data_IF_235945996159
#
_entry.id   IF_235945996159
#
_cell.length_a   1.000
_cell.length_b   1.000
_cell.length_c   1.000
_cell.angle_alpha   90.00
_cell.angle_beta   90.00
_cell.angle_gamma   90.00
#
_symmetry.space_group_name_H-M   'P 1'
#
loop_
_entity.id
_entity.type
_entity.pdbx_description
1 polymer ?
#
# COMPACT_ATOMS: atom_id res chain seq x y z
N UNK A 1 31.59 -7.96 -23.23
CA UNK A 1 31.29 -9.43 -22.35
C UNK A 1 30.62 -8.28 -20.67
N UNK A 2 29.47 -8.43 -20.19
CA UNK A 2 28.85 -7.88 -19.35
C UNK A 2 30.17 -7.98 -17.76
N UNK A 3 30.93 -7.54 -17.41
CA UNK A 3 31.86 -7.81 -16.37
C UNK A 3 30.95 -7.49 -15.12
N UNK A 4 30.40 -9.32 -14.74
CA UNK A 4 30.00 -8.92 -13.19
C UNK A 4 30.60 -8.58 -11.92
N UNK A 5 29.95 -7.43 -11.41
CA UNK A 5 30.51 -6.92 -10.38
C UNK A 5 30.08 -7.68 -9.08
N UNK A 6 30.58 -7.95 -8.39
CA UNK A 6 30.36 -8.74 -6.70
C UNK A 6 30.81 -7.75 -6.07
N UNK A 7 30.61 -8.10 -4.31
CA UNK A 7 30.02 -7.77 -3.28
C UNK A 7 30.76 -8.79 -2.13
N UNK A 8 31.62 -8.54 -1.34
CA UNK A 8 32.10 -9.28 -0.24
C UNK A 8 31.13 -9.41 1.14
N UNK A 9 30.71 -10.17 1.38
CA UNK A 9 29.25 -10.05 3.28
C UNK A 9 30.27 -10.89 4.07
N UNK A 10 30.44 -10.17 5.44
CA UNK A 10 30.73 -11.10 6.35
C UNK A 10 29.35 -10.56 7.58
N UNK A 11 28.87 -12.06 8.04
CA UNK A 11 28.09 -11.79 9.08
C UNK A 11 28.54 -12.41 10.89
N UNK A 12 29.65 -12.08 10.75
CA UNK A 12 30.57 -12.18 11.97
C UNK A 12 30.83 -14.10 12.53
N UNK A 13 30.43 -14.45 11.32
CA UNK A 13 31.05 -16.03 11.69
C UNK A 13 32.35 -16.55 11.70
N UNK A 14 33.10 -16.78 12.75
CA UNK A 14 34.08 -17.89 12.92
C UNK A 14 34.31 -19.29 11.80
N UNK A 15 35.53 -19.09 11.92
CA UNK A 15 36.05 -20.36 11.18
C UNK A 15 36.05 -21.13 12.27
N UNK A 16 36.46 -22.40 11.60
CA UNK A 16 36.58 -23.70 12.94
C UNK A 16 38.04 -23.33 13.58
N UNK A 17 37.50 -23.74 14.59
CA UNK A 17 38.84 -23.64 15.72
C UNK A 17 39.35 -22.25 15.80
N UNK A 18 38.71 -21.21 15.36
CA UNK A 18 39.42 -19.61 16.11
C UNK A 18 38.22 -19.19 17.19
N UNK A 19 38.91 -18.36 18.22
CA UNK A 19 38.24 -17.74 18.98
C UNK A 19 38.14 -16.01 18.55
N UNK A 20 37.18 -15.66 18.98
CA UNK A 20 36.51 -14.28 18.91
C UNK A 20 37.52 -13.16 19.09
N UNK A 21 38.39 -13.53 20.27
CA UNK A 21 39.52 -12.42 20.39
C UNK A 21 40.71 -12.38 19.36
N UNK A 22 40.87 -13.69 18.78
CA UNK A 22 41.90 -13.90 17.49
C UNK A 22 41.45 -12.89 16.66
N UNK A 23 40.29 -13.28 16.22
CA UNK A 23 39.35 -13.18 15.20
C UNK A 23 39.44 -11.46 14.72
N UNK A 24 39.26 -10.73 16.16
CA UNK A 24 39.15 -9.66 15.90
C UNK A 24 40.80 -9.00 16.22
N UNK A 25 41.56 -9.39 16.96
CA UNK A 25 43.20 -9.10 16.35
C UNK A 25 43.83 -9.16 15.35
N UNK A 26 43.27 -10.31 14.26
CA UNK A 26 43.83 -10.65 12.87
C UNK A 26 42.84 -9.95 12.24
N UNK A 27 42.12 -9.16 11.99
CA UNK A 27 41.11 -8.58 11.46
C UNK A 27 41.81 -6.97 11.48
N UNK A 28 41.86 -6.31 12.57
CA UNK A 28 42.48 -5.59 13.21
C UNK A 28 43.65 -5.20 12.29
N UNK A 29 44.68 -6.14 12.14
CA UNK A 29 45.63 -6.09 11.59
C UNK A 29 45.79 -5.76 10.07
N UNK A 30 44.85 -7.10 9.52
CA UNK A 30 44.63 -7.02 7.98
C UNK A 30 43.92 -5.55 7.52
N UNK A 31 42.80 -4.97 8.21
CA UNK A 31 42.54 -3.71 7.82
C UNK A 31 43.18 -2.38 8.08
N UNK A 32 44.01 -2.64 8.96
CA UNK A 32 45.03 -1.83 10.09
C UNK A 32 44.32 -0.74 10.60
N UNK A 33 42.95 -1.06 11.63
CA UNK A 33 41.97 -0.63 12.36
C UNK A 33 42.34 -0.92 13.59
N UNK A 34 41.92 -0.44 14.83
CA UNK A 34 42.00 -0.36 16.33
C UNK A 34 40.53 -1.18 16.23
N UNK A 35 41.19 -2.27 17.22
CA UNK A 35 40.35 -3.64 17.97
C UNK A 35 38.49 -2.89 18.36
N UNK A 36 38.50 -2.05 18.52
CA UNK A 36 37.46 -1.25 18.77
C UNK A 36 36.47 -0.72 17.78
N UNK A 37 37.02 -0.25 16.57
CA UNK A 37 36.04 0.09 15.48
C UNK A 37 35.86 -1.53 14.61
N UNK A 38 36.50 -2.72 14.80
CA UNK A 38 35.89 -3.82 14.14
C UNK A 38 34.67 -4.72 15.02
N UNK A 39 34.74 -4.50 16.10
CA UNK A 39 33.63 -5.15 17.47
C UNK A 39 32.02 -5.03 16.63
N UNK A 40 32.10 -3.65 16.23
CA UNK A 40 30.63 -3.70 15.66
C UNK A 40 30.54 -4.61 14.20
N UNK A 41 31.91 -4.98 13.59
CA UNK A 41 31.47 -5.94 12.61
C UNK A 41 30.74 -7.25 12.92
N UNK A 42 31.59 -7.93 14.01
CA UNK A 42 30.70 -9.44 14.70
C UNK A 42 29.32 -9.40 15.54
N UNK A 43 28.51 -8.09 15.00
CA UNK A 43 27.16 -7.98 15.50
C UNK A 43 25.92 -8.96 15.14
N UNK A 44 26.83 -10.06 14.25
CA UNK A 44 25.69 -11.06 13.62
C UNK A 44 25.01 -10.58 12.29
N UNK A 45 24.95 -9.43 11.92
CA UNK A 45 24.26 -8.46 10.92
C UNK A 45 24.87 -9.18 9.64
N UNK A 46 24.79 -8.88 8.47
CA UNK A 46 25.59 -9.00 7.42
C UNK A 46 26.28 -7.95 6.71
N UNK A 47 27.64 -7.43 6.85
CA UNK A 47 28.08 -6.27 6.63
C UNK A 47 28.74 -6.96 5.25
N UNK A 48 28.60 -5.57 3.92
CA UNK A 48 29.47 -5.33 2.91
C UNK A 48 31.04 -4.82 3.61
N UNK A 49 32.18 -5.37 3.48
CA UNK A 49 33.35 -5.29 3.42
C UNK A 49 33.93 -4.42 1.54
N UNK A 50 33.23 -5.23 1.03
CA UNK A 50 33.89 -4.39 -0.26
C UNK A 50 32.94 -4.66 -1.38
N UNK A 51 32.78 -3.39 -1.89
CA UNK A 51 31.69 -4.13 -3.33
C UNK A 51 32.08 -3.14 -4.63
N UNK A 52 31.81 -3.44 -5.64
CA UNK A 52 32.20 -3.12 -7.26
C UNK A 52 33.81 -4.14 -7.84
N UNK A 53 33.57 -5.35 -7.12
CA UNK A 53 34.75 -6.41 -7.08
C UNK A 53 34.61 -7.15 -8.48
N UNK A 54 35.73 -7.48 -9.31
CA UNK A 54 35.90 -8.66 -10.32
C UNK A 54 35.68 -10.11 -9.43
N UNK A 55 35.46 -11.68 -10.35
CA UNK A 55 35.49 -12.75 -9.63
C UNK A 55 36.73 -12.96 -8.60
N UNK A 56 37.48 -12.66 -9.82
CA UNK A 56 39.31 -13.09 -9.13
C UNK A 56 39.97 -12.00 -8.16
N UNK A 57 39.32 -10.81 -8.03
CA UNK A 57 39.67 -10.09 -6.72
C UNK A 57 38.94 -10.91 -5.98
N UNK A 58 37.22 -10.76 -5.54
CA UNK A 58 36.64 -11.80 -4.65
C UNK A 58 36.87 -12.87 -4.24
N UNK A 59 37.77 -13.81 -4.88
CA UNK A 59 37.94 -14.98 -4.38
C UNK A 59 39.41 -15.11 -3.48
N UNK A 60 40.48 -13.69 -4.11
CA UNK A 60 41.67 -13.62 -3.22
C UNK A 60 40.94 -12.56 -1.78
N UNK A 61 39.69 -12.10 -2.07
CA UNK A 61 39.35 -11.24 -0.74
C UNK A 61 39.18 -12.50 0.22
N UNK A 62 38.21 -13.37 -0.23
CA UNK A 62 37.75 -14.33 0.69
C UNK A 62 38.56 -15.20 1.01
N UNK A 63 39.82 -15.74 0.39
CA UNK A 63 40.87 -16.44 1.10
C UNK A 63 42.05 -15.81 2.17
N UNK A 64 41.94 -14.27 1.69
CA UNK A 64 42.45 -13.86 3.11
C UNK A 64 41.77 -13.45 4.23
N UNK A 65 40.39 -13.37 4.50
CA UNK A 65 39.57 -13.18 5.11
C UNK A 65 39.44 -14.58 6.15
N UNK A 66 39.60 -15.88 4.97
CA UNK A 66 39.03 -17.42 5.81
C UNK A 66 40.72 -17.26 7.16
N UNK A 67 42.01 -16.63 5.85
CA UNK A 67 43.37 -17.59 7.15
C UNK A 67 43.19 -16.31 8.01
N UNK A 68 42.36 -14.98 8.02
CA UNK A 68 42.41 -14.06 9.48
C UNK A 68 41.15 -15.18 10.27
N UNK A 69 40.58 -16.12 9.55
CA UNK A 69 39.69 -16.35 10.77
C UNK A 69 38.40 -16.27 10.95
N UNK A 70 37.69 -15.48 9.65
CA UNK A 70 36.22 -15.61 9.32
C UNK A 70 35.88 -16.24 8.17
N UNK A 71 34.36 -15.93 8.34
CA UNK A 71 34.03 -17.04 7.12
C UNK A 71 32.93 -15.47 6.58
N UNK A 72 33.78 -15.36 5.00
CA UNK A 72 32.93 -14.47 4.15
C UNK A 72 32.46 -14.98 2.98
N UNK A 73 31.24 -14.40 2.22
CA UNK A 73 30.35 -14.96 1.51
C UNK A 73 30.62 -13.90 0.22
N UNK A 74 30.76 -14.56 -0.81
CA UNK A 74 30.79 -14.22 -2.10
C UNK A 74 29.29 -13.49 -2.76
N UNK A 75 28.88 -12.21 -2.64
CA UNK A 75 27.25 -11.94 -3.52
C UNK A 75 27.24 -11.18 -4.79
N UNK A 76 26.66 -11.23 -5.74
CA UNK A 76 26.42 -10.62 -6.98
C UNK A 76 26.53 -9.19 -6.47
N UNK A 77 26.96 -8.34 -6.69
CA UNK A 77 26.45 -6.83 -6.49
C UNK A 77 25.08 -6.22 -7.56
N UNK A 78 24.30 -6.47 -7.48
CA UNK A 78 22.93 -6.23 -8.17
C UNK A 78 23.23 -4.12 -8.90
N UNK A 79 23.67 -3.72 -7.89
CA UNK A 79 23.88 -2.34 -7.60
C UNK A 79 24.55 -1.83 -8.86
N UNK A 80 26.13 -2.65 -8.62
CA UNK A 80 26.98 -2.14 -9.88
C UNK A 80 27.09 -2.85 -10.92
N UNK A 81 25.67 -3.44 -11.20
CA UNK A 81 25.82 -4.79 -12.13
C UNK A 81 24.22 -3.74 -13.16
N UNK A 82 23.55 -2.45 -12.42
CA UNK A 82 23.15 -1.69 -13.70
C UNK A 82 23.43 -0.54 -14.04
N UNK A 83 24.19 -0.93 -15.30
CA UNK A 83 24.73 0.00 -16.01
C UNK A 83 23.28 1.21 -16.92
N UNK A 84 23.26 2.57 -17.02
CA UNK A 84 22.28 3.27 -17.80
C UNK A 84 23.47 2.87 -19.10
N UNK A 85 22.96 2.30 -20.52
CA UNK A 85 23.08 2.70 -21.53
C UNK A 85 22.44 3.97 -22.40
N UNK A 86 23.42 5.12 -22.31
CA UNK A 86 23.23 6.43 -23.27
C UNK A 86 22.81 5.77 -24.60
N UNK A 87 21.13 6.24 -24.55
CA UNK A 87 20.44 6.03 -25.65
C UNK A 87 21.13 6.90 -26.69
N UNK A 88 22.20 6.05 -28.11
CA UNK A 88 22.64 7.31 -29.02
C UNK A 88 21.21 7.74 -29.26
N UNK A 89 21.18 9.30 -29.76
CA UNK A 89 20.45 10.25 -30.41
C UNK A 89 20.62 9.57 -31.67
N UNK A 90 19.94 8.49 -32.55
CA UNK A 90 20.57 8.43 -34.01
C UNK A 90 19.41 9.72 -34.67
N UNK A 91 20.49 10.62 -35.70
CA UNK A 91 19.57 11.60 -36.20
C UNK A 91 18.45 11.24 -36.76
N UNK A 92 17.47 11.83 -36.47
CA UNK A 92 16.05 11.76 -37.25
C UNK A 92 16.29 12.25 -39.24
N UNK A 93 16.99 11.42 -39.89
CA UNK A 93 16.77 11.46 -41.08
C UNK A 93 15.09 11.73 -41.54
N UNK A 94 14.53 12.69 -42.49
CA UNK A 94 13.49 13.25 -42.36
C UNK A 94 12.67 12.28 -43.64
N UNK A 95 12.04 10.84 -43.03
CA UNK A 95 10.99 10.27 -43.53
C UNK A 95 9.84 11.23 -44.21
N UNK A 96 9.96 11.65 -45.61
CA UNK A 96 8.87 12.61 -45.53
C UNK A 96 7.61 11.94 -46.16
N UNK A 97 7.10 10.79 -45.93
CA UNK A 97 6.04 9.76 -45.82
C UNK A 97 4.80 10.42 -44.83
N UNK A 98 3.49 10.97 -45.03
CA UNK A 98 2.91 11.56 -43.96
C UNK A 98 1.59 10.06 -43.71
N UNK A 99 1.46 10.63 -42.46
CA UNK A 99 0.52 9.42 -42.31
C UNK A 99 -0.59 10.06 -40.85
N UNK A 100 -1.76 9.12 -41.01
CA UNK A 100 -2.44 9.90 -40.48
C UNK A 100 -2.46 9.07 -38.71
N UNK A 101 -3.07 10.13 -37.76
CA UNK A 101 -2.49 9.50 -36.07
C UNK A 101 -4.31 8.72 -36.06
N UNK A 102 -4.24 7.54 -35.55
CA UNK A 102 -4.57 6.45 -35.03
C UNK A 102 -5.55 6.83 -33.81
N UNK A 103 -5.77 7.97 -33.21
CA UNK A 103 -6.36 8.39 -32.17
C UNK A 103 -6.68 9.71 -32.47
N UNK A 104 -6.28 10.82 -32.55
CA UNK A 104 -6.91 11.98 -33.08
C UNK A 104 -7.33 12.30 -34.75
N UNK A 105 -6.67 11.54 -35.51
CA UNK A 105 -7.03 11.81 -37.05
C UNK A 105 -6.43 13.28 -37.81
N UNK A 106 -5.23 13.59 -36.94
CA UNK A 106 -4.38 14.83 -37.60
C UNK A 106 -3.72 14.26 -37.88
N UNK A 107 -2.99 14.58 -39.65
CA UNK A 107 -2.31 14.39 -40.59
C UNK A 107 -0.50 15.02 -40.02
N UNK A 108 0.25 14.43 -40.10
CA UNK A 108 1.79 14.36 -39.51
C UNK A 108 2.29 13.30 -40.09
N UNK A 109 3.59 14.06 -40.22
CA UNK A 109 4.81 13.45 -40.82
C UNK A 109 4.99 12.02 -40.25
N UNK A 110 5.58 10.94 -40.42
CA UNK A 110 5.70 9.91 -40.35
C UNK A 110 6.68 9.93 -38.88
N UNK A 111 6.22 10.07 -37.68
CA UNK A 111 7.04 9.93 -36.57
C UNK A 111 6.86 8.95 -35.42
N UNK A 112 7.51 8.57 -34.11
CA UNK A 112 7.15 7.92 -33.42
C UNK A 112 6.06 8.58 -32.02
N UNK A 113 6.09 9.86 -32.35
CA UNK A 113 4.80 10.17 -31.72
C UNK A 113 3.53 11.29 -32.69
N UNK A 114 2.79 11.69 -31.97
CA UNK A 114 1.73 12.20 -32.53
C UNK A 114 2.34 13.41 -31.92
N UNK A 115 2.25 14.50 -32.97
CA UNK A 115 2.65 15.83 -32.46
C UNK A 115 1.35 16.73 -31.86
N UNK A 116 -0.15 16.22 -32.01
CA UNK A 116 -0.87 17.04 -32.03
C UNK A 116 -1.59 16.06 -30.08
N UNK A 117 -1.31 14.65 -29.99
CA UNK A 117 -2.35 14.59 -29.26
C UNK A 117 -0.94 13.31 -28.04
N UNK A 118 0.11 13.55 -28.48
CA UNK A 118 1.09 13.38 -27.88
C UNK A 118 1.31 11.26 -27.73
N UNK A 119 0.46 10.73 -28.30
CA UNK A 119 1.03 9.55 -28.32
C UNK A 119 1.73 8.68 -29.22
N UNK A 120 2.34 7.71 -28.44
CA UNK A 120 3.26 7.03 -29.08
C UNK A 120 3.17 6.16 -29.82
N UNK A 121 2.85 5.90 -31.57
CA UNK A 121 2.07 5.60 -32.64
C UNK A 121 2.53 4.02 -31.94
N UNK A 122 3.25 3.55 -32.07
CA UNK A 122 3.97 2.05 -32.84
C UNK A 122 2.98 1.41 -31.65
N UNK A 123 3.06 2.18 -30.24
CA UNK A 123 2.68 1.24 -29.35
C UNK A 123 0.71 1.13 -28.85
N UNK A 124 0.43 2.32 -29.43
CA UNK A 124 -1.17 2.89 -29.63
C UNK A 124 -1.55 1.64 -30.76
N UNK A 125 -1.34 1.58 -32.01
CA UNK A 125 -1.39 0.77 -32.55
C UNK A 125 -1.08 -1.12 -32.20
N UNK A 126 -0.17 -1.34 -31.32
CA UNK A 126 -0.40 -2.29 -30.95
C UNK A 126 -1.35 -2.68 -29.62
N UNK A 127 -1.61 -1.83 -28.79
CA UNK A 127 -2.54 -1.97 -28.34
C UNK A 127 -3.98 -1.81 -28.80
N UNK A 128 -4.46 -1.56 -30.20
CA UNK A 128 -5.62 -1.36 -30.55
C UNK A 128 -5.58 -2.91 -31.51
N UNK A 129 -4.60 -3.63 -31.57
CA UNK A 129 -4.38 -4.92 -32.14
C UNK A 129 -4.81 -5.61 -31.22
N UNK A 130 -4.57 -5.89 -30.08
CA UNK A 130 -4.78 -6.65 -28.75
C UNK A 130 -5.97 -6.31 -27.61
N UNK A 131 -6.68 -4.96 -28.27
CA UNK A 131 -7.80 -5.55 -27.59
C UNK A 131 -8.65 -6.06 -28.67
N UNK A 132 -8.72 -5.77 -30.39
CA UNK A 132 -9.25 -6.39 -31.50
C UNK A 132 -9.33 -7.95 -31.18
N UNK A 133 -8.10 -8.43 -30.89
CA UNK A 133 -7.99 -9.90 -30.06
C UNK A 133 -8.42 -10.27 -29.16
N UNK A 134 -8.59 -9.30 -28.19
CA UNK A 134 -8.88 -9.50 -26.54
C UNK A 134 -10.31 -10.63 -26.59
N UNK A 135 -10.94 -11.32 -27.34
CA UNK A 135 -12.08 -12.10 -26.90
C UNK A 135 -11.64 -13.59 -26.41
N UNK A 136 -10.28 -13.84 -26.39
CA UNK A 136 -9.89 -15.26 -26.73
C UNK A 136 -8.35 -15.51 -26.16
N UNK A 137 -7.90 -14.71 -25.65
CA UNK A 137 -6.14 -14.99 -25.37
C UNK A 137 -5.54 -13.96 -24.78
N UNK A 138 -6.11 -14.42 -22.96
CA UNK A 138 -5.22 -13.64 -21.62
C UNK A 138 -4.59 -14.66 -20.51
N UNK A 139 -4.52 -15.78 -20.96
CA UNK A 139 -3.59 -16.88 -20.09
C UNK A 139 -2.13 -16.77 -20.10
N UNK A 140 -1.26 -16.01 -20.98
CA UNK A 140 -0.26 -16.58 -21.23
C UNK A 140 0.82 -15.59 -20.63
N UNK A 141 0.22 -15.24 -19.09
CA UNK A 141 1.52 -14.43 -18.09
C UNK A 141 1.44 -14.96 -16.93
N UNK A 142 2.41 -15.99 -16.31
CA UNK A 142 2.77 -16.47 -15.25
C UNK A 142 2.76 -15.76 -14.14
N UNK A 143 2.86 -14.43 -14.01
CA UNK A 143 2.85 -12.91 -13.21
C UNK A 143 1.86 -11.77 -13.30
N UNK A 144 0.84 -12.17 -14.23
CA UNK A 144 -0.55 -11.69 -14.64
C UNK A 144 -1.72 -11.67 -13.30
N UNK A 145 -1.59 -10.92 -12.47
CA UNK A 145 -2.56 -10.59 -11.41
C UNK A 145 -3.85 -11.24 -12.10
N UNK A 146 -4.09 -12.46 -11.52
CA UNK A 146 -6.12 -12.42 -12.14
C UNK A 146 -6.63 -11.23 -12.19
N UNK A 147 -7.35 -11.25 -13.51
CA UNK A 147 -8.25 -10.24 -13.72
C UNK A 147 -9.61 -10.59 -13.22
N UNK A 148 -9.32 -10.04 -11.93
CA UNK A 148 -10.99 -10.19 -11.13
C UNK A 148 -11.56 -9.35 -11.92
N UNK A 149 -13.00 -9.60 -12.54
CA UNK A 149 -13.89 -8.85 -13.20
C UNK A 149 -14.27 -8.92 -12.33
N UNK A 150 -14.62 -7.99 -11.36
CA UNK A 150 -15.26 -7.92 -10.43
C UNK A 150 -16.68 -7.11 -10.95
N UNK A 151 -17.74 -7.85 -11.57
CA UNK A 151 -18.53 -7.19 -11.71
C UNK A 151 -19.40 -6.68 -10.44
N UNK A 152 -18.86 -4.89 -10.68
CA UNK A 152 -19.10 -3.82 -9.60
C UNK A 152 -20.53 -3.69 -9.98
N UNK A 153 -21.64 -4.58 -9.27
CA UNK A 153 -22.79 -4.31 -9.23
C UNK A 153 -23.28 -3.35 -8.11
N UNK A 154 -22.91 -2.02 -8.88
CA UNK A 154 -23.44 -0.93 -7.69
C UNK A 154 -24.76 -0.81 -7.02
N UNK A 155 -25.09 -1.53 -7.37
CA UNK A 155 -26.82 -2.17 -6.43
C UNK A 155 -26.98 -2.83 -5.58
N UNK A 156 -25.62 -3.60 -5.60
CA UNK A 156 -25.73 -4.39 -3.90
C UNK A 156 -25.30 -3.93 -3.20
N UNK A 157 -26.15 -3.04 -2.09
CA UNK A 157 -25.71 -2.34 -1.17
C UNK A 157 -25.71 -3.60 0.05
N UNK A 158 -25.17 -3.82 0.59
CA UNK A 158 -25.11 -4.47 1.86
C UNK A 158 -25.87 -4.63 2.38
N UNK A 159 -26.92 -5.48 3.37
CA UNK A 159 -28.29 -5.42 3.97
C UNK A 159 -27.48 -4.36 5.14
N UNK A 160 -27.98 -3.38 5.66
CA UNK A 160 -27.69 -3.06 6.91
C UNK A 160 -29.44 -3.54 8.00
N UNK A 161 -28.92 -4.78 8.53
CA UNK A 161 -29.50 -5.04 9.81
C UNK A 161 -29.67 -4.40 10.43
N UNK A 162 -31.51 -3.91 10.49
CA UNK A 162 -31.79 -2.75 11.54
C UNK A 162 -31.77 -3.30 13.27
N UNK A 163 -31.65 -4.87 12.77
CA UNK A 163 -31.90 -4.97 14.40
C UNK A 163 -30.97 -6.10 14.81
N UNK A 164 -29.53 -5.22 15.34
CA UNK A 164 -28.49 -5.75 16.33
C UNK A 164 -27.56 -4.83 16.26
N UNK A 165 -26.23 -5.54 16.51
CA UNK A 165 -25.05 -4.38 16.93
C UNK A 165 -23.99 -4.97 15.66
N UNK A 166 -24.06 -6.11 15.22
CA UNK A 166 -23.47 -6.38 14.24
C UNK A 166 -23.74 -6.28 13.43
N UNK A 167 -22.38 -5.39 12.30
CA UNK A 167 -22.59 -4.82 11.02
C UNK A 167 -21.42 -3.51 10.82
N UNK A 168 -21.47 -3.16 9.75
CA UNK A 168 -20.47 -1.85 9.58
C UNK A 168 -21.19 -0.54 9.09
N UNK A 169 -20.79 0.66 9.08
CA UNK A 169 -22.06 1.60 8.32
C UNK A 169 -20.93 2.71 8.50
N UNK A 170 -20.54 2.94 6.62
CA UNK A 170 -20.01 3.74 6.29
C UNK A 170 -20.61 5.48 6.85
N UNK A 171 -19.85 6.61 6.40
CA UNK A 171 -20.28 7.77 7.14
C UNK A 171 -20.81 8.39 6.43
N UNK A 172 -21.50 8.03 5.23
CA UNK A 172 -22.70 9.03 4.50
C UNK A 172 -23.75 8.08 5.19
N UNK A 173 -24.17 6.88 4.98
CA UNK A 173 -24.86 6.05 5.53
C UNK A 173 -25.62 6.23 7.39
N UNK A 174 -24.51 6.49 7.78
CA UNK A 174 -24.76 6.99 9.14
C UNK A 174 -25.02 8.25 9.22
N UNK A 175 -24.77 9.29 8.40
CA UNK A 175 -25.40 10.81 8.57
C UNK A 175 -26.93 10.65 8.07
N UNK A 176 -27.13 10.03 7.41
CA UNK A 176 -28.40 9.45 6.58
C UNK A 176 -29.58 8.99 7.59
N UNK A 177 -29.20 7.83 7.97
CA UNK A 177 -30.09 7.11 9.67
C UNK A 177 -30.11 7.91 10.54
N UNK A 178 -29.14 8.62 10.77
CA UNK A 178 -29.13 9.82 12.12
C UNK A 178 -30.21 10.83 11.45
N UNK A 179 -30.03 11.26 10.62
CA UNK A 179 -31.63 12.22 9.50
C UNK A 179 -32.71 11.71 10.29
N UNK A 180 -33.04 10.67 9.76
CA UNK A 180 -33.91 9.91 9.30
C UNK A 180 -34.43 9.17 10.72
N UNK A 181 -33.69 9.11 11.54
CA UNK A 181 -33.92 9.09 13.05
C UNK A 181 -34.22 10.48 13.72
N UNK A 182 -34.15 11.61 13.38
CA UNK A 182 -34.25 12.97 14.04
C UNK A 182 -35.79 13.14 13.33
N UNK A 183 -35.56 12.96 12.19
CA UNK A 183 -36.79 13.61 11.42
C UNK A 183 -38.20 12.52 11.84
N UNK A 184 -38.24 11.19 12.52
CA UNK A 184 -39.27 10.56 13.06
C UNK A 184 -39.59 10.83 14.08
N UNK A 185 -38.00 11.11 15.26
CA UNK A 185 -38.80 11.19 16.61
C UNK A 185 -39.22 12.67 17.02
N UNK A 186 -38.80 13.58 15.86
CA UNK A 186 -39.55 15.24 16.10
C UNK A 186 -40.83 14.99 16.26
N UNK A 187 -41.72 14.51 15.23
CA UNK A 187 -43.17 14.40 15.09
C UNK A 187 -43.82 13.47 16.66
N UNK A 188 -42.81 12.82 16.93
CA UNK A 188 -43.45 11.49 18.03
C UNK A 188 -42.82 11.97 19.43
N UNK A 189 -42.13 13.23 19.35
CA UNK A 189 -41.73 13.95 21.04
C UNK A 189 -42.92 15.12 20.81
N UNK A 190 -43.36 15.81 19.53
CA UNK A 190 -44.21 16.87 19.49
C UNK A 190 -45.89 16.36 19.93
N UNK A 191 -46.42 15.15 19.10
CA UNK A 191 -46.72 14.42 19.58
C UNK A 191 -47.41 14.40 21.02
N UNK A 192 -46.78 13.68 21.69
CA UNK A 192 -46.01 13.32 23.00
C UNK A 192 -46.36 14.90 24.20
N UNK A 193 -45.90 15.25 23.50
CA UNK A 193 -45.81 16.85 23.91
C UNK A 193 -47.55 17.46 24.00
N UNK A 194 -48.04 17.35 23.00
CA UNK A 194 -49.58 17.78 22.73
C UNK A 194 -50.34 16.49 24.08
N UNK A 195 -50.10 15.12 23.96
CA UNK A 195 -50.84 14.34 24.79
C UNK A 195 -50.28 15.02 26.13
N UNK A 196 -49.19 15.42 26.66
CA UNK A 196 -48.95 15.91 28.35
C UNK A 196 -49.72 16.81 28.68
N UNK A 197 -50.09 18.00 27.57
CA UNK A 197 -50.80 18.88 27.83
C UNK A 197 -52.42 18.77 28.38
N UNK A 198 -52.98 17.34 27.28
CA UNK A 198 -54.07 16.61 27.77
C UNK A 198 -53.46 16.03 29.01
N UNK A 199 -52.78 15.22 29.81
CA UNK A 199 -52.97 14.42 30.85
C UNK A 199 -51.28 14.49 30.89
N UNK A 200 -50.41 14.95 32.24
CA UNK A 200 -49.07 15.06 32.53
C UNK A 200 -48.64 13.21 32.39
N UNK A 201 -48.94 12.38 32.64
CA UNK A 201 -49.12 10.82 32.95
C UNK A 201 -48.83 9.80 31.63
N UNK A 202 -49.81 10.59 30.82
CA UNK A 202 -50.22 9.68 29.10
C UNK A 202 -48.61 10.62 28.82
N UNK A 203 -48.23 12.02 29.02
CA UNK A 203 -47.66 12.78 28.10
C UNK A 203 -46.35 12.02 28.53
N UNK A 204 -46.02 11.77 29.81
CA UNK A 204 -44.57 12.04 30.33
C UNK A 204 -44.28 10.06 30.14
N UNK A 205 -45.01 9.45 29.93
CA UNK A 205 -44.92 7.95 29.84
C UNK A 205 -44.83 7.66 28.03
N UNK A 206 -45.58 8.67 26.92
CA UNK A 206 -44.99 8.75 25.76
C UNK A 206 -43.76 8.78 25.32
N UNK A 207 -43.20 10.39 26.54
CA UNK A 207 -42.21 10.68 25.85
C UNK A 207 -41.02 10.16 26.18
N UNK A 208 -41.60 9.25 27.65
CA UNK A 208 -40.31 8.39 28.02
C UNK A 208 -40.03 6.86 27.10
N UNK A 209 -41.26 6.66 26.28
CA UNK A 209 -41.03 5.01 25.52
C UNK A 209 -40.56 5.70 24.39
N UNK A 210 -41.08 6.61 23.90
CA UNK A 210 -39.81 7.50 22.27
C UNK A 210 -38.77 7.90 22.21
N UNK A 211 -38.06 8.24 23.79
CA UNK A 211 -36.80 8.40 24.40
C UNK A 211 -36.08 7.72 24.44
N UNK A 212 -36.40 6.03 24.74
CA UNK A 212 -35.93 4.89 25.30
C UNK A 212 -35.75 4.48 23.61
N UNK A 213 -36.89 4.23 22.88
CA UNK A 213 -36.32 3.77 21.49
C UNK A 213 -35.87 4.55 20.64
N UNK A 214 -35.75 6.07 20.68
CA UNK A 214 -34.45 6.88 20.58
C UNK A 214 -33.20 6.55 20.72
N UNK A 215 -32.74 5.99 22.09
CA UNK A 215 -31.69 5.96 22.57
C UNK A 215 -31.20 4.48 22.19
N UNK A 216 -31.68 3.57 21.80
CA UNK A 216 -31.52 1.95 21.67
C UNK A 216 -31.19 2.10 20.21
N UNK A 217 -31.74 2.48 19.40
CA UNK A 217 -31.67 3.24 17.43
C UNK A 217 -30.24 4.09 17.80
N UNK A 218 -30.09 4.98 17.96
CA UNK A 218 -28.92 5.67 18.17
C UNK A 218 -28.18 4.86 18.54
N UNK A 219 -27.71 4.21 19.66
CA UNK A 219 -26.61 3.12 20.05
C UNK A 219 -26.28 2.51 18.97
N UNK A 220 -27.43 1.56 18.34
CA UNK A 220 -26.93 0.39 17.53
C UNK A 220 -26.15 1.23 16.10
N UNK A 221 -27.04 2.52 15.68
CA UNK A 221 -26.36 3.01 14.20
C UNK A 221 -24.70 3.72 15.20
N UNK A 222 -24.59 4.51 16.28
CA UNK A 222 -22.83 4.61 16.57
C UNK A 222 -22.33 3.54 16.72
N UNK A 223 -22.84 2.53 17.64
CA UNK A 223 -21.33 0.96 17.43
C UNK A 223 -21.29 0.53 16.13
N UNK A 224 -22.41 0.60 15.12
CA UNK A 224 -21.82 -0.09 13.85
C UNK A 224 -21.22 0.76 13.27
N UNK A 225 -20.84 2.60 13.47
CA UNK A 225 -19.68 3.14 13.26
C UNK A 225 -17.90 3.18 13.69
N UNK A 226 -18.57 2.75 15.25
CA UNK A 226 -17.19 2.58 15.62
C UNK A 226 -16.90 1.10 15.15
N UNK A 227 -17.63 0.10 15.02
CA UNK A 227 -16.63 -1.41 14.44
C UNK A 227 -16.55 -0.98 12.34
N UNK A 228 -16.94 -0.20 12.23
CA UNK A 228 -16.11 0.25 10.78
C UNK A 228 -15.31 1.13 10.66
N UNK A 229 -14.93 1.89 11.49
CA UNK A 229 -13.63 2.55 11.86
C UNK A 229 -12.37 1.49 12.39
N UNK A 230 -13.15 0.12 13.00
CA UNK A 230 -12.06 -0.71 13.86
C UNK A 230 -12.49 -0.67 15.31
N UNK A 231 -12.75 -0.07 15.93
CA UNK A 231 -12.82 0.26 17.45
C UNK A 231 -14.02 0.05 18.18
N UNK A 232 -13.96 -0.55 19.60
CA UNK A 232 -14.74 -1.20 20.24
C UNK A 232 -16.16 -0.42 20.42
N UNK A 233 -16.89 -1.39 20.49
CA UNK A 233 -18.55 0.04 21.15
C UNK A 233 -18.03 0.84 22.34
N UNK A 234 -16.97 0.29 23.19
CA UNK A 234 -17.15 1.21 24.49
C UNK A 234 -17.03 2.92 24.27
N UNK A 235 -16.37 2.43 23.53
CA UNK A 235 -15.98 4.21 22.97
C UNK A 235 -17.72 5.48 22.72
N UNK A 236 -18.49 4.13 22.76
CA UNK A 236 -19.60 5.62 22.15
C UNK A 236 -19.53 6.10 23.21
N UNK A 237 -19.40 6.27 24.99
CA UNK A 237 -19.24 6.74 25.73
C UNK A 237 -18.99 8.06 25.52
N UNK A 238 -17.55 8.41 24.59
CA UNK A 238 -17.04 9.65 24.45
C UNK A 238 -18.42 10.34 24.03
N UNK A 239 -19.06 10.11 23.34
CA UNK A 239 -20.18 10.68 22.76
C UNK A 239 -20.93 11.14 23.55
N UNK A 240 -21.08 11.31 24.90
CA UNK A 240 -21.50 12.12 26.12
C UNK A 240 -20.68 13.45 26.42
N UNK A 241 -19.34 13.51 25.67
CA UNK A 241 -19.15 14.86 25.92
C UNK A 241 -19.49 15.74 24.85
N UNK A 242 -20.32 16.61 25.08
CA UNK A 242 -20.39 17.51 23.82
C UNK A 242 -19.17 18.26 22.94
N UNK A 243 -19.53 18.34 21.44
CA UNK A 243 -18.74 18.64 20.51
C UNK A 243 -17.66 17.64 20.18
N UNK A 244 -16.78 17.21 21.17
CA UNK A 244 -15.74 16.12 20.88
C UNK A 244 -16.46 14.79 20.38
N UNK A 245 -17.49 14.02 20.74
CA UNK A 245 -18.26 13.31 20.66
C UNK A 245 -19.14 13.08 19.46
N UNK A 246 -19.44 14.41 18.99
CA UNK A 246 -19.94 14.60 17.75
C UNK A 246 -18.84 14.81 16.69
N UNK A 247 -17.42 15.34 16.73
CA UNK A 247 -16.34 15.49 15.67
C UNK A 247 -16.25 14.03 15.18
N UNK A 248 -15.98 13.12 16.54
CA UNK A 248 -15.34 11.84 16.54
C UNK A 248 -16.11 10.90 16.05
N UNK A 249 -17.47 11.38 16.09
CA UNK A 249 -18.27 10.37 14.93
C UNK A 249 -18.38 10.47 13.39
N UNK A 250 -17.77 11.30 13.06
CA UNK A 250 -17.59 11.96 11.83
C UNK A 250 -16.58 11.83 11.13
N UNK A 251 -15.35 11.41 12.07
CA UNK A 251 -14.25 11.09 11.69
C UNK A 251 -13.79 9.69 11.38
#
# INVERSE_FOLDING_TARGET
MSDIHYKITMDGTLAPGVTLNFAQESLARLFKKDVSAIQHLFSGNPIAIKRDINSLQADKYIEALFSAGIIARKEVDLTANLSLEPISSGNSEQNSERMTCPKCATEQALHDTCQNCGIVIAKFKNYQAQTNNSTQARSVSPYASPAATIEQNTDEVGDLNIWGIEGRIGRMRYIAWSMVLMFAITPAMLISMLAFKASPLLGGLLIAAAGIIAIIIGIQISVKRLHDIGWSGWLLLISLIPVVGSIFQLL
#
